data_IF_469742265616
#
_entry.id   IF_469742265616
#
_cell.length_a   1.000
_cell.length_b   1.000
_cell.length_c   1.000
_cell.angle_alpha   90.00
_cell.angle_beta   90.00
_cell.angle_gamma   90.00
#
_symmetry.space_group_name_H-M   'P 1'
#
loop_
_entity.id
_entity.type
_entity.pdbx_description
1 polymer ?
#
# COMPACT_ATOMS: atom_id res chain seq x y z
N UNK A 1 46.24 59.83 5.59
CA UNK A 1 45.49 58.01 5.57
C UNK A 1 44.69 58.29 5.66
N UNK A 2 43.98 58.14 5.16
CA UNK A 2 41.99 57.91 5.65
C UNK A 2 41.71 56.46 5.00
N UNK A 3 41.29 55.67 6.07
CA UNK A 3 40.52 54.49 5.71
C UNK A 3 38.63 54.63 5.41
N UNK A 4 38.51 54.52 4.28
CA UNK A 4 37.16 54.14 3.84
C UNK A 4 36.66 52.71 4.52
N UNK A 5 35.80 53.32 5.80
CA UNK A 5 34.69 52.02 5.58
C UNK A 5 33.45 51.88 4.63
N UNK A 6 33.38 50.97 4.22
CA UNK A 6 32.31 50.27 3.05
C UNK A 6 31.38 50.21 4.31
N UNK A 7 30.08 50.39 4.33
CA UNK A 7 29.28 49.89 4.74
C UNK A 7 27.84 49.29 3.98
N UNK A 8 27.97 47.96 4.28
CA UNK A 8 26.88 46.97 3.29
C UNK A 8 25.76 47.01 3.98
N UNK A 9 24.93 47.50 3.30
CA UNK A 9 23.47 47.79 3.84
C UNK A 9 23.04 46.11 3.78
N UNK A 10 22.52 44.86 4.43
CA UNK A 10 21.67 44.17 4.22
C UNK A 10 20.36 44.31 4.27
N UNK A 11 20.00 44.50 3.41
CA UNK A 11 18.36 44.46 2.45
C UNK A 11 17.55 42.95 3.10
N UNK A 12 17.31 43.42 4.77
CA UNK A 12 15.98 42.21 4.75
C UNK A 12 15.28 42.51 4.11
N UNK A 13 14.74 41.32 3.33
CA UNK A 13 13.69 40.98 2.22
C UNK A 13 12.53 40.87 3.47
N UNK A 14 11.98 41.71 4.44
CA UNK A 14 10.51 40.94 4.91
C UNK A 14 9.16 39.92 3.53
N UNK A 15 9.62 38.62 3.66
CA UNK A 15 8.48 38.33 2.82
C UNK A 15 7.29 37.99 3.83
N UNK A 16 6.49 39.10 3.50
CA UNK A 16 5.02 39.41 4.09
C UNK A 16 4.26 37.80 4.04
N UNK A 17 3.90 36.97 4.84
CA UNK A 17 2.91 35.93 4.59
C UNK A 17 1.42 36.87 4.49
N UNK A 18 1.53 37.11 3.34
CA UNK A 18 -0.27 37.02 2.98
C UNK A 18 -0.95 35.95 3.70
N UNK A 19 -1.16 35.53 5.14
CA UNK A 19 -2.24 34.82 5.66
C UNK A 19 -3.38 35.78 5.20
N UNK A 20 -4.17 34.38 4.22
CA UNK A 20 -5.37 34.77 3.69
C UNK A 20 -5.94 34.63 4.99
N UNK A 21 -6.76 35.35 5.88
CA UNK A 21 -7.57 34.76 6.99
C UNK A 21 -8.68 33.96 6.02
N UNK A 22 -9.09 32.98 6.15
CA UNK A 22 -9.97 31.55 6.16
C UNK A 22 -10.96 32.49 7.12
N UNK A 23 -11.38 33.24 6.66
CA UNK A 23 -12.92 33.25 7.68
C UNK A 23 -13.16 31.83 7.73
N UNK A 24 -13.35 31.48 8.92
CA UNK A 24 -14.25 30.34 9.86
C UNK A 24 -15.58 31.18 10.01
N UNK A 25 -16.20 30.98 9.45
CA UNK A 25 -17.89 31.67 9.63
C UNK A 25 -17.82 30.33 10.48
N UNK A 26 -18.45 31.15 12.01
CA UNK A 26 -19.34 30.74 12.82
C UNK A 26 -20.33 29.99 12.56
N UNK A 27 -20.66 28.96 11.49
CA UNK A 27 -21.44 27.55 11.09
C UNK A 27 -21.00 26.73 12.10
N UNK A 28 -21.84 26.31 12.68
CA UNK A 28 -21.66 24.98 13.24
C UNK A 28 -20.36 23.95 12.18
N UNK A 29 -19.38 23.73 12.74
CA UNK A 29 -19.03 22.04 12.19
C UNK A 29 -20.19 20.94 11.97
N UNK A 30 -20.34 20.88 10.21
CA UNK A 30 -21.91 20.22 10.59
C UNK A 30 -22.08 19.82 9.24
N UNK A 31 -20.68 19.28 8.97
CA UNK A 31 -20.49 18.63 7.30
C UNK A 31 -20.75 17.41 7.29
N UNK A 32 -21.36 16.36 6.79
CA UNK A 32 -21.35 15.06 6.73
C UNK A 32 -20.06 14.54 5.81
N UNK A 33 -19.12 13.68 6.11
CA UNK A 33 -18.46 13.26 5.29
C UNK A 33 -18.74 11.68 4.77
N UNK A 34 -18.69 11.11 3.87
CA UNK A 34 -19.17 9.91 3.11
C UNK A 34 -17.09 9.14 3.33
N UNK A 35 -17.08 7.94 3.76
CA UNK A 35 -15.95 7.06 3.48
C UNK A 35 -16.19 5.81 3.30
N UNK A 36 -15.59 5.65 2.39
CA UNK A 36 -15.45 4.01 1.37
C UNK A 36 -14.36 3.18 1.65
N UNK A 37 -14.27 2.34 1.91
CA UNK A 37 -13.19 1.31 2.30
C UNK A 37 -13.63 0.13 1.48
N UNK A 38 -12.63 -0.86 1.08
CA UNK A 38 -13.00 -1.82 0.27
C UNK A 38 -13.29 -3.03 1.20
N UNK A 39 -12.30 -3.39 1.97
CA UNK A 39 -12.86 -4.42 2.78
C UNK A 39 -12.48 -4.04 4.56
N UNK A 40 -13.57 -5.33 5.22
CA UNK A 40 -13.04 -5.53 6.83
C UNK A 40 -11.87 -6.56 6.68
N UNK A 41 -12.14 -7.41 5.83
CA UNK A 41 -11.13 -8.71 5.73
C UNK A 41 -9.70 -8.26 6.18
N UNK A 42 -8.90 -6.77 5.62
CA UNK A 42 -8.01 -6.86 5.41
C UNK A 42 -7.67 -5.86 6.67
N UNK A 43 -6.78 -6.26 7.62
CA UNK A 43 -6.52 -5.38 8.82
C UNK A 43 -6.01 -4.20 8.82
N UNK A 44 -5.24 -3.63 7.57
CA UNK A 44 -4.87 -2.37 7.29
C UNK A 44 -6.38 -1.39 7.33
N UNK A 45 -7.46 -1.73 6.36
CA UNK A 45 -8.73 -1.31 5.93
C UNK A 45 -9.75 -0.88 7.21
N UNK A 46 -9.62 -1.71 8.00
CA UNK A 46 -10.37 -1.39 9.30
C UNK A 46 -9.56 0.10 10.60
N UNK A 47 -8.17 -0.43 10.48
CA UNK A 47 -6.83 0.56 10.99
C UNK A 47 -7.58 2.28 10.15
N UNK A 48 -7.09 2.07 8.82
CA UNK A 48 -7.36 3.13 8.31
C UNK A 48 -8.42 3.78 7.92
N UNK A 49 -9.96 3.12 8.09
CA UNK A 49 -11.00 3.17 8.15
C UNK A 49 -12.13 4.42 9.68
N UNK A 50 -11.38 3.40 10.41
CA UNK A 50 -11.46 3.89 11.80
C UNK A 50 -10.66 5.01 11.94
N UNK A 51 -9.34 5.05 11.82
CA UNK A 51 -8.57 6.77 12.18
C UNK A 51 -9.53 7.44 11.18
N UNK A 52 -9.39 7.68 9.87
CA UNK A 52 -10.08 8.89 9.43
C UNK A 52 -11.53 9.44 9.53
N UNK A 53 -12.11 8.28 10.48
CA UNK A 53 -13.79 8.62 10.57
C UNK A 53 -13.12 9.09 12.53
N UNK A 54 -12.43 8.60 13.02
CA UNK A 54 -11.90 9.61 14.70
C UNK A 54 -11.66 11.58 14.27
N UNK A 55 -10.68 11.13 13.01
CA UNK A 55 -9.77 12.33 13.01
C UNK A 55 -11.13 13.26 12.71
N UNK A 56 -12.45 12.74 11.81
CA UNK A 56 -13.13 13.83 11.19
C UNK A 56 -14.27 14.05 12.38
N UNK A 57 -14.43 13.06 13.07
CA UNK A 57 -15.43 13.19 13.88
C UNK A 57 -15.07 14.39 15.38
N UNK A 58 -13.74 14.24 15.63
CA UNK A 58 -12.92 15.32 16.36
C UNK A 58 -13.20 16.17 16.01
N UNK A 59 -13.24 16.63 14.53
CA UNK A 59 -13.30 17.86 13.85
C UNK A 59 -14.33 18.57 13.38
N UNK A 60 -15.47 17.83 14.09
CA UNK A 60 -16.93 17.94 14.72
C UNK A 60 -17.69 17.66 13.51
N UNK A 61 -17.16 16.69 12.28
CA UNK A 61 -18.08 16.50 11.16
C UNK A 61 -18.99 15.45 11.15
N UNK A 62 -19.94 15.00 10.72
CA UNK A 62 -20.71 13.29 10.90
C UNK A 62 -19.95 12.64 9.64
N UNK A 63 -19.55 11.47 10.36
CA UNK A 63 -18.95 10.89 9.49
C UNK A 63 -19.77 9.34 9.14
N UNK A 64 -19.88 9.20 8.02
CA UNK A 64 -20.47 7.84 7.33
C UNK A 64 -19.54 7.00 6.69
N UNK A 65 -19.09 5.37 7.58
CA UNK A 65 -18.26 4.46 7.33
C UNK A 65 -18.58 3.59 6.85
N UNK A 66 -18.36 3.16 5.63
CA UNK A 66 -18.81 1.99 4.64
C UNK A 66 -17.64 0.80 4.28
N UNK A 67 -17.97 -0.34 4.07
CA UNK A 67 -17.48 -1.35 3.87
C UNK A 67 -17.56 -2.05 2.46
N UNK A 68 -17.42 -2.73 1.72
CA UNK A 68 -17.77 -2.75 0.76
C UNK A 68 -17.32 -4.26 0.62
N UNK A 69 -16.78 -5.48 1.18
CA UNK A 69 -16.18 -7.29 0.94
C UNK A 69 -15.66 -7.11 0.04
N UNK A 70 -14.80 -6.13 -0.68
CA UNK A 70 -13.98 -6.41 -2.00
C UNK A 70 -15.15 -6.54 -3.30
N UNK A 71 -15.87 -6.50 -3.15
CA UNK A 71 -17.03 -5.87 -4.06
C UNK A 71 -17.47 -4.89 -4.91
N UNK A 72 -17.07 -4.54 -6.06
CA UNK A 72 -16.83 -3.44 -6.77
C UNK A 72 -17.98 -2.83 -7.15
N UNK A 73 -19.56 -3.74 -7.41
CA UNK A 73 -20.48 -3.34 -7.34
C UNK A 73 -20.94 -2.90 -6.25
N UNK A 74 -21.19 -3.25 -5.25
CA UNK A 74 -21.11 -3.19 -3.93
C UNK A 74 -20.82 -1.50 -3.44
N UNK A 75 -19.66 -1.26 -3.52
CA UNK A 75 -18.79 -0.40 -3.35
C UNK A 75 -19.56 0.82 -4.57
N UNK A 76 -19.96 1.18 -5.71
CA UNK A 76 -20.80 1.43 -6.54
C UNK A 76 -21.85 2.25 -5.47
N UNK A 77 -22.54 1.11 -5.09
CA UNK A 77 -24.31 1.14 -4.83
C UNK A 77 -23.60 1.89 -3.34
N UNK A 78 -22.63 1.62 -2.53
CA UNK A 78 -22.52 2.23 -1.10
C UNK A 78 -22.41 3.81 -1.33
N UNK A 79 -21.62 3.86 -2.36
CA UNK A 79 -21.08 5.51 -2.37
C UNK A 79 -22.34 6.33 -3.14
N UNK A 80 -22.76 5.65 -4.03
CA UNK A 80 -24.37 6.24 -4.46
C UNK A 80 -25.28 6.45 -3.28
N UNK A 81 -25.53 5.40 -2.10
CA UNK A 81 -25.77 5.66 -1.26
C UNK A 81 -25.49 6.96 -0.29
N UNK A 82 -24.22 7.27 -0.15
CA UNK A 82 -23.83 8.61 0.95
C UNK A 82 -24.08 9.81 0.01
N UNK A 83 -23.97 9.36 -1.66
CA UNK A 83 -24.39 11.32 -2.40
C UNK A 83 -25.78 10.67 -2.26
N UNK A 84 -26.76 10.00 -2.11
CA UNK A 84 -28.03 10.32 -1.68
C UNK A 84 -28.06 11.30 -0.44
N UNK A 85 -27.58 10.53 0.62
CA UNK A 85 -27.50 10.69 2.08
C UNK A 85 -27.13 12.21 2.15
N UNK A 86 -26.56 12.87 1.15
CA UNK A 86 -26.35 14.49 0.71
C UNK A 86 -24.85 14.67 1.55
N UNK A 87 -23.77 13.69 1.42
CA UNK A 87 -22.68 14.15 2.17
C UNK A 87 -21.79 15.18 1.64
N UNK A 88 -20.80 16.02 1.87
CA UNK A 88 -19.93 16.83 1.74
C UNK A 88 -18.68 16.85 0.95
N UNK A 89 -18.43 15.49 1.44
CA UNK A 89 -17.36 15.18 0.75
C UNK A 89 -17.35 13.94 0.81
N UNK A 90 -16.73 13.18 -0.27
CA UNK A 90 -16.29 11.50 -0.76
C UNK A 90 -14.91 11.17 -0.13
N UNK A 91 -14.29 10.36 0.62
CA UNK A 91 -13.09 9.87 0.86
C UNK A 91 -12.96 8.26 0.56
N UNK A 92 -12.35 8.04 -0.62
CA UNK A 92 -13.22 6.82 -0.93
C UNK A 92 -11.24 5.80 -1.54
N UNK A 93 -11.07 4.74 -0.82
CA UNK A 93 -10.30 3.57 -1.56
C UNK A 93 -10.91 2.58 -2.16
N UNK A 94 -11.01 3.15 -3.14
CA UNK A 94 -11.00 1.93 -4.46
C UNK A 94 -11.22 0.46 -4.37
N UNK A 95 -11.42 -0.03 -4.54
CA UNK A 95 -11.27 -1.55 -5.18
C UNK A 95 -10.72 -1.93 -6.66
N UNK A 96 -11.98 -1.06 -7.35
CA UNK A 96 -11.49 -1.29 -8.58
C UNK A 96 -11.42 0.15 -8.96
N UNK A 97 -10.01 0.89 -9.30
CA UNK A 97 -9.56 2.37 -9.92
C UNK A 97 -10.45 3.03 -10.98
N UNK A 98 -11.05 1.71 -11.84
CA UNK A 98 -11.21 1.99 -13.45
C UNK A 98 -12.80 2.14 -13.28
N UNK A 99 -13.37 0.91 -12.56
CA UNK A 99 -14.73 0.66 -12.47
C UNK A 99 -16.02 2.36 -11.47
N UNK A 100 -15.29 2.37 -10.90
CA UNK A 100 -15.91 3.56 -9.86
C UNK A 100 -16.51 5.04 -10.69
N UNK A 101 -15.91 5.23 -12.30
CA UNK A 101 -15.93 6.43 -13.13
C UNK A 101 -17.35 7.12 -13.17
N UNK A 102 -18.18 5.91 -13.06
CA UNK A 102 -19.65 6.76 -13.42
C UNK A 102 -20.04 7.32 -11.91
N UNK A 103 -19.71 6.78 -11.01
CA UNK A 103 -20.04 7.10 -9.39
C UNK A 103 -19.35 8.11 -9.26
N UNK A 104 -18.04 8.42 -9.59
CA UNK A 104 -17.73 9.71 -9.39
C UNK A 104 -18.24 10.96 -10.27
N UNK A 105 -18.55 10.50 -11.55
CA UNK A 105 -19.28 11.68 -12.57
C UNK A 105 -20.93 12.11 -11.61
N UNK A 106 -21.09 11.23 -11.07
CA UNK A 106 -22.53 11.01 -10.13
C UNK A 106 -22.45 12.26 -8.86
N UNK A 107 -20.87 12.22 -7.96
CA UNK A 107 -20.42 12.70 -7.36
C UNK A 107 -20.20 14.37 -7.79
N UNK A 108 -19.38 14.04 -8.50
CA UNK A 108 -19.27 15.58 -9.29
C UNK A 108 -20.28 16.28 -10.11
N UNK A 109 -21.29 15.85 -10.23
CA UNK A 109 -22.75 16.46 -10.84
C UNK A 109 -23.75 16.80 -9.43
N UNK A 110 -23.08 16.05 -8.50
CA UNK A 110 -23.65 16.32 -7.08
C UNK A 110 -23.09 17.80 -6.04
N UNK A 111 -22.02 18.00 -7.02
CA UNK A 111 -21.06 19.12 -6.30
C UNK A 111 -20.40 18.59 -4.83
N UNK A 112 -20.17 17.23 -4.91
CA UNK A 112 -19.81 16.73 -4.08
C UNK A 112 -17.79 16.33 -4.40
N UNK A 113 -17.10 17.30 -3.83
CA UNK A 113 -15.48 16.75 -3.63
C UNK A 113 -15.17 15.41 -3.32
N UNK A 114 -14.45 14.83 -4.27
CA UNK A 114 -13.88 13.06 -3.95
C UNK A 114 -12.35 12.87 -3.67
N UNK A 115 -11.94 12.95 -2.87
CA UNK A 115 -10.65 11.94 -1.89
C UNK A 115 -10.36 10.64 -2.77
N UNK A 116 -9.39 10.50 -3.55
CA UNK A 116 -9.03 9.15 -3.81
C UNK A 116 -7.82 8.71 -2.98
N UNK A 117 -8.20 8.22 -1.88
CA UNK A 117 -7.69 7.71 -0.87
C UNK A 117 -6.45 6.58 -0.96
N UNK A 118 -5.22 6.43 -0.98
CA UNK A 118 -4.21 5.47 -1.03
C UNK A 118 -4.86 4.63 -2.43
N UNK A 119 -5.67 4.45 -2.77
CA UNK A 119 -5.69 3.18 -4.69
C UNK A 119 -5.88 4.55 -4.98
N UNK A 120 -5.70 5.17 -6.58
CA UNK A 120 -5.54 5.74 -7.21
C UNK A 120 -7.43 5.57 -8.38
N UNK A 121 -8.30 6.27 -8.43
CA UNK A 121 -9.50 6.39 -9.33
C UNK A 121 -9.08 7.21 -10.32
N UNK A 122 -8.96 6.41 -11.59
CA UNK A 122 -8.76 6.83 -12.94
C UNK A 122 -9.90 7.67 -13.73
N UNK A 123 -10.27 8.99 -12.60
CA UNK A 123 -11.52 9.83 -13.02
C UNK A 123 -11.01 11.18 -13.14
N UNK A 124 -11.36 11.98 -13.94
CA UNK A 124 -11.20 13.62 -14.13
C UNK A 124 -12.32 14.37 -13.00
N UNK A 125 -12.67 13.50 -12.18
CA UNK A 125 -14.28 13.88 -11.43
C UNK A 125 -12.71 13.89 -9.58
N UNK A 126 -11.80 13.25 -9.53
CA UNK A 126 -11.39 13.09 -8.33
C UNK A 126 -10.65 14.98 -8.18
N UNK A 127 -10.93 14.75 -6.91
CA UNK A 127 -10.40 16.52 -6.68
C UNK A 127 -9.43 16.44 -6.10
N UNK A 128 -8.84 15.23 -5.09
CA UNK A 128 -7.66 14.81 -5.10
C UNK A 128 -7.14 13.85 -4.59
N UNK A 129 -6.37 13.73 -4.95
CA UNK A 129 -5.48 12.11 -4.55
C UNK A 129 -4.11 11.82 -3.81
N UNK A 130 -4.24 11.08 -2.32
CA UNK A 130 -3.16 10.76 -2.12
C UNK A 130 -2.80 9.50 -1.65
N UNK A 131 -1.35 9.32 -1.61
CA UNK A 131 -1.03 8.19 -1.39
C UNK A 131 0.30 8.01 -0.95
N UNK A 132 1.55 6.70 -0.71
CA UNK A 132 2.40 6.71 -0.49
C UNK A 132 3.45 6.98 -1.51
N UNK A 133 4.86 6.63 -1.90
CA UNK A 133 5.65 6.28 -2.55
C UNK A 133 5.57 4.81 -2.93
N UNK A 134 4.85 4.38 -3.38
CA UNK A 134 4.51 2.82 -3.60
C UNK A 134 5.62 2.16 -4.35
N UNK A 135 6.48 3.01 -5.26
CA UNK A 135 7.48 1.64 -6.09
C UNK A 135 8.67 2.14 -5.30
N UNK A 136 8.58 2.97 -3.87
CA UNK A 136 10.24 2.89 -3.17
C UNK A 136 9.44 2.14 -1.76
N UNK A 137 8.26 1.94 -1.64
CA UNK A 137 8.20 0.26 -1.09
C UNK A 137 8.60 -0.68 -1.47
N UNK A 138 8.52 -1.22 -2.54
CA UNK A 138 9.07 -1.96 -3.22
C UNK A 138 10.65 -2.14 -3.61
N UNK A 139 11.27 -0.97 -3.72
CA UNK A 139 12.33 -0.88 -3.48
C UNK A 139 13.11 -1.62 -2.42
N UNK A 140 12.43 -1.01 -1.31
CA UNK A 140 12.89 -1.50 0.28
C UNK A 140 12.33 -2.72 0.71
N UNK A 141 11.55 -2.84 -0.12
CA UNK A 141 11.69 -4.61 0.19
C UNK A 141 12.77 -5.74 -0.33
N UNK A 142 13.04 -4.94 -1.90
CA UNK A 142 13.86 -5.57 -2.85
C UNK A 142 15.45 -5.61 -2.26
N UNK A 143 15.63 -4.22 -1.63
CA UNK A 143 17.01 -3.79 -1.13
C UNK A 143 17.47 -4.43 0.21
N UNK A 144 16.21 -4.80 1.07
CA UNK A 144 16.20 -5.82 2.15
C UNK A 144 16.85 -7.39 2.18
N UNK A 145 15.91 -7.81 0.79
CA UNK A 145 16.69 -9.17 0.25
C UNK A 145 18.68 -8.88 -0.15
N UNK A 146 18.48 -8.22 -0.65
CA UNK A 146 19.61 -7.86 -0.99
C UNK A 146 21.17 -7.29 0.07
N UNK A 147 20.55 -6.80 1.18
CA UNK A 147 21.60 -6.57 2.44
C UNK A 147 21.46 -7.18 2.96
N UNK A 148 20.11 -8.59 3.42
CA UNK A 148 20.38 -9.07 4.23
C UNK A 148 20.78 -10.71 3.90
N UNK A 149 20.93 -10.87 2.31
CA UNK A 149 21.82 -12.35 1.67
C UNK A 149 22.91 -12.16 1.45
N UNK A 150 23.46 -10.73 1.68
CA UNK A 150 24.57 -10.05 1.00
C UNK A 150 25.13 -10.45 -0.61
N UNK A 151 24.10 -10.23 -1.13
CA UNK A 151 23.85 -10.37 -2.72
C UNK A 151 25.18 -9.73 -3.37
N UNK A 152 25.83 -8.73 -2.91
CA UNK A 152 26.67 -8.09 -3.75
C UNK A 152 27.99 -8.82 -3.19
N UNK A 153 28.16 -9.77 -2.77
CA UNK A 153 29.10 -10.23 -1.93
C UNK A 153 29.20 -11.86 -2.03
N UNK A 154 28.00 -12.35 -2.84
CA UNK A 154 27.75 -13.58 -2.40
C UNK A 154 28.58 -14.94 -3.17
N UNK A 155 29.30 -14.39 -4.38
CA UNK A 155 30.39 -14.73 -4.96
C UNK A 155 30.27 -16.05 -5.82
N UNK A 156 29.69 -17.32 -5.98
CA UNK A 156 29.37 -18.86 -6.92
C UNK A 156 28.38 -19.08 -6.03
N UNK A 157 27.51 -18.22 -4.52
CA UNK A 157 26.80 -18.33 -3.84
C UNK A 157 25.21 -18.58 -4.97
N UNK A 158 24.21 -19.32 -5.22
CA UNK A 158 22.26 -19.05 -5.38
C UNK A 158 21.76 -19.51 -4.44
N UNK A 159 20.67 -18.34 -4.94
CA UNK A 159 19.63 -18.48 -3.52
C UNK A 159 18.25 -18.21 -4.59
N UNK A 160 17.10 -19.51 -3.99
CA UNK A 160 15.82 -19.33 -4.74
C UNK A 160 14.92 -18.30 -4.06
N UNK A 161 14.27 -17.60 -4.72
CA UNK A 161 13.34 -16.84 -4.51
C UNK A 161 11.75 -16.93 -5.31
N UNK A 162 10.92 -16.63 -4.95
CA UNK A 162 9.81 -16.73 -5.15
C UNK A 162 8.86 -15.16 -4.73
N UNK A 163 7.81 -14.87 -6.06
CA UNK A 163 6.89 -13.97 -6.16
C UNK A 163 5.57 -13.93 -5.43
N UNK A 164 5.39 -12.86 -4.48
CA UNK A 164 3.39 -13.14 -4.30
C UNK A 164 3.29 -11.47 -4.62
N UNK A 165 2.35 -10.94 -5.70
CA UNK A 165 2.04 -9.67 -5.95
C UNK A 165 0.46 -9.87 -5.57
N UNK A 166 0.65 -8.37 -5.79
CA UNK A 166 -0.96 -7.60 -4.68
C UNK A 166 -1.98 -7.99 -5.97
N UNK A 167 -3.21 -7.32 -5.99
CA UNK A 167 -4.65 -7.33 -6.81
C UNK A 167 -3.94 -6.32 -8.04
N UNK A 168 -4.45 -6.81 -9.27
CA UNK A 168 -4.04 -6.29 -10.55
C UNK A 168 -5.13 -5.30 -10.36
N UNK A 169 -6.19 -5.08 -10.11
CA UNK A 169 -7.37 -4.06 -10.09
C UNK A 169 -6.83 -2.98 -9.17
N UNK A 170 -5.49 -2.97 -8.67
CA UNK A 170 -5.10 -1.83 -7.94
C UNK A 170 -4.06 -1.53 -8.07
N UNK A 171 -3.78 0.37 -8.65
CA UNK A 171 -2.46 0.67 -9.58
C UNK A 171 -1.44 0.59 -8.86
N UNK A 172 -1.32 0.50 -7.38
CA UNK A 172 -0.22 0.61 -6.68
C UNK A 172 0.30 -1.12 -6.47
N UNK A 173 -0.39 -1.82 -6.55
CA UNK A 173 0.23 -3.35 -6.63
C UNK A 173 1.26 -3.42 -7.81
N UNK A 174 1.57 -3.15 -8.90
CA UNK A 174 2.26 -2.64 -9.74
C UNK A 174 3.48 -2.08 -9.62
N UNK A 175 3.66 -0.86 -8.55
CA UNK A 175 4.55 -0.54 -8.42
C UNK A 175 5.24 -0.64 -7.12
N UNK A 176 4.47 -1.84 -6.33
CA UNK A 176 5.25 -2.48 -5.18
C UNK A 176 6.20 -3.25 -5.77
N UNK A 177 5.72 -4.36 -6.67
CA UNK A 177 6.31 -5.21 -7.64
C UNK A 177 6.67 -5.08 -8.46
N UNK A 178 7.46 -3.49 -9.13
CA UNK A 178 8.40 -3.60 -10.00
C UNK A 178 9.30 -2.88 -9.35
N UNK A 179 9.14 -1.70 -8.27
CA UNK A 179 9.78 -1.91 -7.35
C UNK A 179 10.82 -2.17 -6.71
N UNK A 180 10.32 -3.48 -6.24
CA UNK A 180 11.28 -4.82 -5.68
C UNK A 180 11.70 -5.20 -6.56
N UNK A 181 11.16 -5.70 -8.16
CA UNK A 181 11.95 -6.50 -8.77
C UNK A 181 12.68 -5.84 -9.58
N UNK A 182 12.59 -4.27 -9.98
CA UNK A 182 14.05 -3.61 -10.70
C UNK A 182 15.46 -3.66 -9.45
N UNK A 183 15.10 -3.81 -8.42
CA UNK A 183 16.20 -3.94 -7.58
C UNK A 183 17.24 -5.49 -7.86
N UNK A 184 16.10 -6.10 -7.67
CA UNK A 184 16.28 -7.90 -7.77
C UNK A 184 16.70 -8.29 -9.16
N UNK A 185 16.24 -7.53 -10.12
CA UNK A 185 16.53 -8.00 -11.79
C UNK A 185 17.72 -8.26 -11.74
N UNK A 186 19.33 -7.60 -11.02
CA UNK A 186 20.59 -7.60 -11.87
C UNK A 186 21.00 -9.44 -11.14
N UNK A 187 20.32 -9.42 -9.82
CA UNK A 187 20.91 -10.86 -9.38
C UNK A 187 20.14 -11.98 -9.91
N UNK A 188 19.08 -11.78 -10.60
CA UNK A 188 18.16 -12.84 -11.58
C UNK A 188 18.77 -13.07 -12.66
N UNK A 189 19.01 -12.13 -13.19
CA UNK A 189 20.04 -12.05 -14.50
C UNK A 189 21.37 -12.64 -14.62
N UNK A 190 21.45 -12.29 -13.68
CA UNK A 190 23.33 -12.76 -13.18
C UNK A 190 23.06 -14.43 -12.29
N UNK A 191 21.96 -14.72 -12.57
CA UNK A 191 21.84 -15.91 -11.74
C UNK A 191 22.36 -16.28 -10.63
N UNK A 192 22.66 -15.12 -9.71
CA UNK A 192 22.85 -15.15 -8.41
C UNK A 192 21.46 -15.75 -7.82
N UNK A 193 20.34 -14.58 -8.20
CA UNK A 193 19.25 -15.01 -7.64
C UNK A 193 18.36 -15.81 -8.95
N UNK A 194 17.59 -17.65 -8.31
CA UNK A 194 16.97 -18.41 -8.73
C UNK A 194 15.42 -18.40 -8.89
N UNK A 195 14.14 -18.08 -9.78
CA UNK A 195 12.95 -18.50 -9.77
C UNK A 195 12.71 -19.46 -10.21
N UNK A 196 12.78 -20.33 -9.27
CA UNK A 196 12.49 -21.80 -9.55
C UNK A 196 11.61 -21.62 -10.59
N UNK A 197 10.00 -21.28 -9.75
CA UNK A 197 8.86 -21.08 -10.43
C UNK A 197 9.04 -20.68 -11.88
N UNK A 198 9.85 -20.06 -12.54
CA UNK A 198 9.98 -19.19 -13.54
C UNK A 198 8.64 -17.97 -13.52
N UNK A 199 7.57 -17.68 -12.70
CA UNK A 199 7.24 -16.88 -12.50
C UNK A 199 7.78 -15.09 -12.05
N UNK A 200 7.98 -14.56 -13.02
CA UNK A 200 8.97 -13.14 -12.95
C UNK A 200 7.90 -12.20 -13.59
N UNK A 201 6.81 -12.33 -14.32
CA UNK A 201 5.85 -11.30 -14.55
C UNK A 201 4.82 -10.96 -13.38
N UNK A 202 4.73 -9.65 -13.39
CA UNK A 202 3.50 -9.57 -12.45
C UNK A 202 2.14 -10.19 -12.45
N UNK A 203 1.48 -10.71 -13.66
CA UNK A 203 -0.12 -10.97 -13.95
C UNK A 203 0.38 -12.72 -12.90
N UNK A 204 1.52 -13.00 -13.44
CA UNK A 204 1.96 -14.43 -12.85
C UNK A 204 1.45 -14.60 -11.50
N UNK A 205 2.29 -13.35 -10.53
CA UNK A 205 2.58 -13.36 -9.85
C UNK A 205 1.54 -12.95 -8.71
N UNK A 206 0.40 -11.93 -9.32
CA UNK A 206 -0.74 -11.31 -8.94
C UNK A 206 -1.52 -11.80 -7.79
N UNK A 207 -2.35 -11.42 -6.72
CA UNK A 207 -3.17 -12.38 -5.78
C UNK A 207 -4.09 -11.28 -5.82
N UNK A 208 -5.53 -11.30 -6.62
CA UNK A 208 -6.91 -10.97 -6.46
C UNK A 208 -7.84 -10.75 -5.04
N UNK A 209 -8.13 -9.50 -5.19
CA UNK A 209 -8.38 -9.11 -3.91
C UNK A 209 -7.32 -8.60 -2.60
N UNK A 210 -5.92 -9.16 -2.66
CA UNK A 210 -5.09 -8.91 -1.78
C UNK A 210 -5.27 -10.00 -0.71
N UNK A 211 -5.83 -11.39 -1.27
CA UNK A 211 -7.00 -11.67 -0.56
C UNK A 211 -5.62 -13.07 0.25
N UNK A 212 -5.77 -13.48 1.33
CA UNK A 212 -4.64 -14.07 2.22
C UNK A 212 -4.92 -15.80 1.53
N UNK A 213 -6.40 -16.12 2.03
CA UNK A 213 -6.19 -17.39 1.38
C UNK A 213 -6.00 -17.83 0.16
N UNK A 214 -6.22 -17.17 -1.04
CA UNK A 214 -5.45 -17.33 -2.19
C UNK A 214 -4.03 -16.90 -2.56
N UNK A 215 -3.55 -16.10 -1.55
CA UNK A 215 -1.84 -16.18 -1.32
C UNK A 215 -1.14 -17.31 -0.99
N UNK A 216 -1.98 -18.06 0.37
CA UNK A 216 -1.78 -19.41 0.79
C UNK A 216 -1.82 -20.40 -0.34
N UNK A 217 -2.78 -20.68 -0.91
CA UNK A 217 -2.82 -21.65 -1.77
C UNK A 217 -2.42 -22.19 -3.20
N UNK A 218 -1.86 -20.31 -3.62
CA UNK A 218 -0.77 -20.64 -4.58
C UNK A 218 0.56 -20.82 -4.30
N UNK A 219 0.72 -20.54 -3.31
CA UNK A 219 2.05 -20.65 -2.25
C UNK A 219 2.37 -22.27 -2.33
N UNK A 220 1.28 -22.96 -1.57
CA UNK A 220 1.09 -24.15 -1.43
C UNK A 220 1.45 -25.34 -2.50
N UNK A 221 0.74 -24.32 -3.89
CA UNK A 221 1.05 -25.00 -5.03
C UNK A 221 2.28 -25.08 -5.49
N UNK A 222 2.67 -24.00 -5.28
CA UNK A 222 4.41 -23.75 -5.63
C UNK A 222 5.15 -24.85 -4.88
N UNK A 223 4.81 -24.38 -3.53
CA UNK A 223 6.06 -25.80 -2.56
C UNK A 223 5.85 -27.17 -3.05
N UNK A 224 4.72 -27.84 -3.65
CA UNK A 224 4.68 -28.88 -4.06
C UNK A 224 4.78 -29.07 -5.42
N UNK A 225 4.77 -28.21 -6.44
CA UNK A 225 5.58 -28.35 -7.68
C UNK A 225 7.21 -28.68 -7.77
N UNK A 226 7.49 -27.30 -7.06
CA UNK A 226 9.24 -27.25 -7.31
C UNK A 226 10.00 -27.40 -5.64
N UNK A 227 9.21 -27.45 -4.88
CA UNK A 227 10.30 -27.90 -3.89
C UNK A 227 9.93 -29.14 -2.62
N UNK A 228 9.09 -29.65 -3.52
CA UNK A 228 8.57 -31.04 -2.71
C UNK A 228 9.76 -31.77 -2.64
N UNK A 229 10.97 -32.13 -3.45
CA UNK A 229 11.90 -32.64 -3.29
C UNK A 229 13.69 -32.14 -2.37
N UNK A 230 12.99 -31.38 -1.38
CA UNK A 230 13.61 -30.50 -0.45
C UNK A 230 14.51 -29.85 -1.22
N UNK A 231 14.57 -28.76 -2.37
CA UNK A 231 14.77 -27.70 -2.91
C UNK A 231 14.97 -26.97 -1.75
N UNK A 232 16.10 -25.97 -1.34
CA UNK A 232 16.02 -25.06 -0.57
C UNK A 232 14.88 -23.65 -1.49
N UNK A 233 14.22 -22.96 -0.60
CA UNK A 233 13.93 -21.74 -0.70
C UNK A 233 14.52 -20.60 -0.10
N UNK A 234 14.83 -19.81 -0.72
CA UNK A 234 15.65 -18.99 0.39
C UNK A 234 14.75 -17.63 0.76
N UNK A 235 13.95 -16.99 -0.11
CA UNK A 235 13.13 -15.60 -0.13
C UNK A 235 11.53 -15.93 -0.65
N UNK A 236 10.95 -15.74 0.10
CA UNK A 236 9.46 -15.13 -0.47
C UNK A 236 9.23 -13.50 -0.24
N UNK A 237 9.24 -12.80 -1.51
CA UNK A 237 8.99 -11.66 -1.57
C UNK A 237 7.67 -11.31 -1.55
N UNK A 238 6.84 -11.16 -0.90
CA UNK A 238 5.53 -10.63 -0.48
C UNK A 238 5.63 -9.28 -0.51
N UNK A 239 4.38 -8.84 -1.21
CA UNK A 239 4.04 -7.42 -1.53
C UNK A 239 3.69 -6.46 0.00
N UNK A 240 2.26 -7.45 0.30
CA UNK A 240 2.00 -6.75 1.91
C UNK A 240 1.86 -8.16 2.96
N UNK A 241 1.41 -7.63 3.75
CA UNK A 241 1.59 -8.16 4.93
C UNK A 241 0.49 -9.26 4.83
N UNK A 242 -1.12 -8.93 4.24
CA UNK A 242 -1.96 -9.83 3.97
C UNK A 242 -1.94 -10.83 3.72
N UNK A 243 -0.82 -11.01 1.73
CA UNK A 243 -0.35 -11.77 1.03
C UNK A 243 0.76 -12.72 1.92
N UNK A 244 1.83 -11.98 2.72
CA UNK A 244 3.12 -12.60 3.56
C UNK A 244 2.49 -13.68 4.52
N UNK A 245 1.11 -13.11 5.17
CA UNK A 245 0.70 -14.24 6.02
C UNK A 245 0.27 -15.33 5.15
N UNK A 246 -0.75 -15.48 4.56
CA UNK A 246 -0.75 -16.31 3.77
C UNK A 246 0.20 -17.49 3.14
N UNK A 247 1.33 -16.46 2.67
CA UNK A 247 2.73 -17.31 2.23
C UNK A 247 3.55 -17.94 3.83
N UNK A 248 3.33 -17.45 4.85
CA UNK A 248 4.06 -17.69 5.98
C UNK A 248 3.14 -18.95 6.26
N UNK A 249 2.00 -19.21 6.38
CA UNK A 249 1.28 -20.35 6.81
C UNK A 249 1.53 -21.71 5.64
N UNK A 250 1.50 -21.22 4.55
CA UNK A 250 1.87 -22.00 3.65
C UNK A 250 3.43 -22.79 3.91
N UNK A 251 3.85 -22.00 3.48
CA UNK A 251 5.82 -22.72 4.03
C UNK A 251 5.93 -22.98 5.58
N UNK A 252 5.02 -23.21 6.79
CA UNK A 252 5.17 -23.17 8.18
C UNK A 252 4.25 -25.04 7.73
N UNK A 253 2.99 -25.11 6.85
CA UNK A 253 2.58 -26.64 6.89
C UNK A 253 3.21 -27.05 5.81
N UNK A 254 3.75 -26.60 4.86
CA UNK A 254 4.06 -27.54 3.65
C UNK A 254 6.04 -27.44 2.73
N UNK A 255 6.14 -26.53 3.52
CA UNK A 255 7.75 -26.64 2.95
C UNK A 255 8.49 -27.68 3.81
N UNK A 256 9.18 -28.41 2.21
CA UNK A 256 9.86 -29.46 3.27
C UNK A 256 11.27 -28.87 3.14
N UNK A 257 11.82 -28.17 2.69
CA UNK A 257 13.31 -27.88 3.03
C UNK A 257 13.31 -27.46 4.81
N UNK A 258 14.83 -27.18 5.38
CA UNK A 258 14.93 -26.81 6.53
C UNK A 258 15.42 -25.70 6.91
N UNK A 259 15.91 -24.81 6.11
CA UNK A 259 16.41 -23.67 6.15
C UNK A 259 15.36 -22.56 6.79
N UNK A 260 15.60 -21.90 7.33
CA UNK A 260 14.55 -20.60 7.26
C UNK A 260 14.25 -19.75 6.18
N UNK A 261 12.53 -19.43 5.67
CA UNK A 261 12.86 -18.83 5.02
C UNK A 261 12.64 -17.05 5.05
N UNK A 262 13.50 -16.45 4.17
CA UNK A 262 13.36 -14.64 4.35
C UNK A 262 11.68 -14.13 3.57
N UNK A 263 10.76 -13.80 4.46
CA UNK A 263 9.80 -12.99 3.83
C UNK A 263 9.13 -11.33 4.08
N UNK A 264 9.16 -11.08 3.23
CA UNK A 264 8.73 -9.85 2.82
C UNK A 264 7.37 -9.73 3.51
N UNK A 265 7.02 -8.24 3.57
CA UNK A 265 5.60 -7.51 3.92
C UNK A 265 5.79 -6.19 3.46
N UNK A 266 4.44 -5.01 3.82
CA UNK A 266 4.33 -4.20 3.85
C UNK A 266 3.07 -3.79 4.83
N UNK A 267 2.60 -2.64 5.30
CA UNK A 267 1.04 -2.65 6.51
C UNK A 267 1.63 -2.42 7.82
N UNK A 268 2.18 -3.68 8.06
CA UNK A 268 2.66 -3.69 9.70
C UNK A 268 1.55 -4.00 10.72
N UNK A 269 0.44 -4.62 9.45
CA UNK A 269 -0.86 -5.61 10.53
C UNK A 269 0.10 -6.71 11.99
N UNK A 270 -0.99 -6.74 12.65
CA UNK A 270 -0.58 -7.39 13.95
C UNK A 270 -0.08 -8.63 14.16
N UNK A 271 -0.79 -9.02 12.94
CA UNK A 271 -0.39 -10.65 13.14
C UNK A 271 1.30 -11.13 12.11
N UNK A 272 1.35 -9.87 11.31
CA UNK A 272 2.86 -10.09 10.55
C UNK A 272 3.49 -9.25 11.85
N UNK A 273 3.79 -8.76 12.62
CA UNK A 273 4.69 -7.88 13.55
C UNK A 273 4.59 -9.18 14.50
N UNK A 274 3.72 -9.76 15.22
CA UNK A 274 3.84 -11.08 15.53
C UNK A 274 4.80 -12.32 15.65
N UNK A 275 5.03 -12.51 13.49
CA UNK A 275 5.29 -13.09 12.88
C UNK A 275 6.85 -12.85 12.78
N UNK A 276 7.41 -11.67 12.80
CA UNK A 276 8.75 -11.05 12.71
C UNK A 276 8.93 -11.56 13.75
N UNK A 277 8.74 -11.00 15.41
CA UNK A 277 9.12 -11.39 16.31
C UNK A 277 9.25 -12.74 16.43
N UNK A 278 8.46 -13.75 16.13
CA UNK A 278 8.58 -15.18 16.31
C UNK A 278 9.49 -15.52 15.03
N UNK A 279 10.08 -15.02 14.21
CA UNK A 279 11.46 -15.09 13.48
C UNK A 279 10.37 -16.05 12.17
N UNK A 280 9.35 -15.70 11.90
CA UNK A 280 8.56 -16.43 10.56
C UNK A 280 8.10 -15.55 9.76
N UNK A 281 8.31 -14.40 9.64
CA UNK A 281 8.67 -13.20 8.70
C UNK A 281 9.82 -12.09 8.97
N UNK A 282 10.10 -11.85 7.92
CA UNK A 282 11.63 -11.04 8.46
C UNK A 282 11.50 -9.64 8.08
N UNK A 283 10.57 -9.04 7.57
CA UNK A 283 10.36 -7.69 7.68
C UNK A 283 9.16 -7.45 6.85
N UNK A 284 8.50 -5.95 7.74
CA UNK A 284 7.52 -5.12 6.92
C UNK A 284 7.80 -3.57 6.87
N UNK A 285 7.49 -3.57 5.92
CA UNK A 285 7.27 -1.71 5.01
C UNK A 285 6.70 -1.14 6.16
N UNK A 286 6.79 -0.45 7.57
CA UNK A 286 5.61 0.35 7.67
C UNK A 286 5.00 1.45 7.53
N UNK A 287 3.60 1.77 6.88
CA UNK A 287 2.88 2.67 6.34
C UNK A 287 2.23 3.44 7.38
N UNK A 288 2.75 4.39 8.03
CA UNK A 288 2.28 5.19 8.95
C UNK A 288 0.48 5.79 8.15
N UNK A 289 -0.33 4.75 8.35
CA UNK A 289 -1.67 5.43 7.89
C UNK A 289 -2.17 7.23 8.53
N UNK A 290 -1.42 7.40 9.74
CA UNK A 290 -1.78 8.62 10.40
C UNK A 290 -1.16 9.38 9.67
N UNK A 291 0.19 9.60 8.42
CA UNK A 291 0.51 10.45 8.02
C UNK A 291 -0.71 11.08 7.13
N UNK A 292 -0.65 9.54 6.17
CA UNK A 292 -2.04 9.81 5.08
C UNK A 292 -3.32 10.44 5.51
N UNK A 293 -3.53 10.14 6.62
CA UNK A 293 -4.80 10.77 7.10
C UNK A 293 -4.99 12.31 7.55
N UNK A 294 -3.70 12.85 7.95
CA UNK A 294 -4.18 14.27 7.86
C UNK A 294 -3.86 15.14 7.08
N UNK A 295 -3.18 14.61 6.04
CA UNK A 295 -3.01 15.80 4.56
C UNK A 295 -4.54 15.85 4.12
#
# INVERSE_FOLDING_TARGET
MKRKVAMAMVAAMAVGSLAVPVMAEDGAAGGKIGISMPTQSLERWNRDGSYLQKQFEDAGYEVELTYSDNETDRQVNDIQNLISDGVNLLVVAAIDGEALNTVMDEAADAGIPVISYDRLIKSDAVSYYISFDNYTVGTLQGQYVVDTLDLDNAGDKTYNIEFTAGDPADNNAGYFFNGAFDVLKPYIDAGTLNVVSGQTDFDSVATPAWDTQTALERMQNILASYYADGTQLDVALCSNDSTALGVTQAIESDYAGDNTVLITGQDGDEANLANIVDGKQSMTVYKAVANEAVV
#
